data_IF_390139166379
#
_entry.id   IF_390139166379
#
_cell.length_a   1.000
_cell.length_b   1.000
_cell.length_c   1.000
_cell.angle_alpha   90.00
_cell.angle_beta   90.00
_cell.angle_gamma   90.00
#
_symmetry.space_group_name_H-M   'P 1'
#
loop_
_entity.id
_entity.type
_entity.pdbx_description
1 polymer ?
#
# COMPACT_ATOMS: atom_id res chain seq x y z
N UNK A 1 22.62 11.78 -0.06
CA UNK A 1 22.34 10.50 0.27
C UNK A 1 22.41 10.54 1.68
N UNK A 2 21.07 9.82 2.21
CA UNK A 2 20.42 10.32 3.71
C UNK A 2 19.21 9.36 3.86
N UNK A 3 19.84 8.39 4.07
CA UNK A 3 18.85 7.08 4.98
C UNK A 3 18.03 7.90 5.95
N UNK A 4 16.97 7.71 5.78
CA UNK A 4 15.96 7.81 6.96
C UNK A 4 15.75 6.79 7.54
N UNK A 5 15.93 7.23 9.19
CA UNK A 5 16.27 6.37 9.98
C UNK A 5 14.94 5.58 10.47
N UNK A 6 14.47 4.43 9.86
CA UNK A 6 13.81 3.75 10.57
C UNK A 6 13.64 3.20 11.70
N UNK A 7 12.81 3.11 12.81
CA UNK A 7 12.78 3.58 13.81
C UNK A 7 13.42 2.06 14.40
N UNK A 8 14.25 2.30 15.08
CA UNK A 8 15.14 1.17 15.26
C UNK A 8 14.42 0.85 17.07
N UNK A 9 14.09 -0.34 16.87
CA UNK A 9 13.40 -1.42 17.60
C UNK A 9 14.80 -1.87 19.18
N UNK A 10 16.05 -2.01 18.38
CA UNK A 10 17.31 -2.29 18.88
C UNK A 10 18.35 -1.82 18.41
N UNK A 11 19.19 -1.09 19.37
CA UNK A 11 20.27 0.03 18.68
C UNK A 11 21.29 -1.26 18.17
N UNK A 12 22.26 -0.36 17.61
CA UNK A 12 22.98 -1.07 17.37
C UNK A 12 23.82 -1.64 18.28
N UNK A 13 24.39 -1.02 19.40
CA UNK A 13 24.87 -1.05 20.68
C UNK A 13 24.30 -1.76 21.73
N UNK A 14 23.04 -2.41 21.68
CA UNK A 14 21.80 -2.49 22.19
C UNK A 14 22.17 -4.35 21.77
N UNK A 15 21.30 -4.10 20.34
CA UNK A 15 22.56 -5.10 19.49
C UNK A 15 23.50 -5.93 20.36
N UNK A 16 24.49 -5.50 19.81
CA UNK A 16 25.90 -6.11 20.43
C UNK A 16 26.42 -6.28 21.89
N UNK A 17 25.68 -5.75 22.75
CA UNK A 17 25.55 -6.06 23.94
C UNK A 17 24.84 -7.28 24.70
N UNK A 18 23.78 -7.42 23.72
CA UNK A 18 22.60 -8.65 24.22
C UNK A 18 23.48 -9.75 23.27
N UNK A 19 23.59 -9.80 21.90
CA UNK A 19 24.35 -11.01 21.26
C UNK A 19 25.18 -11.67 21.58
N UNK A 20 25.85 -11.16 22.78
CA UNK A 20 26.79 -12.38 23.27
C UNK A 20 27.96 -12.63 22.44
N UNK A 21 29.05 -11.56 21.60
CA UNK A 21 29.62 -11.56 20.28
C UNK A 21 30.87 -10.83 20.66
N UNK A 22 31.81 -10.65 20.63
CA UNK A 22 32.67 -8.89 21.21
C UNK A 22 32.20 -8.62 19.08
N UNK A 23 32.41 -7.51 18.88
CA UNK A 23 32.02 -6.55 17.68
C UNK A 23 33.22 -7.42 16.54
N UNK A 24 34.74 -7.43 16.70
CA UNK A 24 35.09 -8.40 15.97
C UNK A 24 34.59 -10.20 14.99
N UNK A 25 34.31 -10.43 15.90
CA UNK A 25 33.35 -11.72 15.64
C UNK A 25 32.03 -11.54 14.69
N UNK A 26 31.58 -10.58 14.98
CA UNK A 26 30.23 -10.26 14.14
C UNK A 26 30.48 -10.74 12.70
N UNK A 27 29.40 -11.35 11.70
CA UNK A 27 29.38 -11.73 10.74
C UNK A 27 28.10 -10.92 10.17
N UNK A 28 28.34 -11.35 8.76
CA UNK A 28 27.04 -10.67 7.30
C UNK A 28 25.75 -11.67 8.01
N UNK A 29 25.53 -12.31 8.89
CA UNK A 29 24.35 -13.37 9.78
C UNK A 29 24.31 -11.87 10.25
N UNK A 30 24.87 -12.33 11.36
CA UNK A 30 24.50 -10.89 12.49
C UNK A 30 24.36 -9.81 12.43
N UNK A 31 25.16 -9.17 11.31
CA UNK A 31 24.12 -7.83 10.36
C UNK A 31 22.84 -8.03 9.50
N UNK A 32 22.52 -9.14 8.97
CA UNK A 32 21.61 -9.51 8.88
C UNK A 32 20.03 -9.71 9.79
N UNK A 33 20.69 -10.28 10.80
CA UNK A 33 19.60 -10.51 11.88
C UNK A 33 19.39 -9.04 12.04
N UNK A 34 19.92 -8.75 12.79
CA UNK A 34 19.89 -7.20 13.12
C UNK A 34 19.42 -6.35 12.33
N UNK A 35 19.38 -6.25 11.24
CA UNK A 35 18.22 -5.77 9.89
C UNK A 35 16.89 -6.50 10.07
N UNK A 36 17.02 -7.12 9.57
CA UNK A 36 15.67 -8.28 10.37
C UNK A 36 14.93 -8.07 10.86
N UNK A 37 15.49 -7.51 12.57
CA UNK A 37 14.58 -7.51 13.80
C UNK A 37 14.42 -6.34 13.55
N UNK A 38 14.87 -4.74 13.54
CA UNK A 38 14.28 -3.94 12.94
C UNK A 38 13.22 -3.78 12.22
N UNK A 39 13.67 -4.41 11.05
CA UNK A 39 12.46 -4.60 9.95
C UNK A 39 11.19 -5.40 10.51
N UNK A 40 11.37 -6.23 11.10
CA UNK A 40 9.87 -7.63 11.45
C UNK A 40 9.56 -5.71 12.45
N UNK A 41 10.38 -5.71 13.25
CA UNK A 41 9.30 -4.81 14.58
C UNK A 41 8.56 -3.66 13.69
N UNK A 42 9.20 -2.96 12.94
CA UNK A 42 8.35 -1.97 11.99
C UNK A 42 7.30 -2.47 11.30
N UNK A 43 7.70 -3.71 10.49
CA UNK A 43 6.17 -4.30 10.18
C UNK A 43 5.24 -4.70 10.73
N UNK A 44 5.14 -5.36 12.32
CA UNK A 44 4.64 -5.57 13.40
C UNK A 44 3.57 -4.53 13.74
N UNK A 45 4.28 -3.65 14.15
CA UNK A 45 3.71 -2.38 14.95
C UNK A 45 2.99 -1.66 13.98
N UNK A 46 3.83 -1.35 12.44
CA UNK A 46 3.03 -0.23 11.29
C UNK A 46 1.83 -1.12 10.74
N UNK A 47 1.73 -2.13 10.44
CA UNK A 47 0.58 -3.21 9.68
C UNK A 47 0.20 -4.29 10.23
N UNK A 48 0.45 -4.58 11.57
CA UNK A 48 -0.11 -6.19 12.00
C UNK A 48 -0.83 -5.31 13.31
N UNK A 49 -0.34 -4.69 14.24
CA UNK A 49 -1.10 -4.24 15.53
C UNK A 49 -2.11 -2.60 15.12
N UNK A 50 -0.84 -1.65 14.20
CA UNK A 50 -2.11 -0.95 13.89
C UNK A 50 -3.27 -1.04 13.19
N UNK A 51 -3.62 -2.36 12.21
CA UNK A 51 -4.63 -2.48 11.75
C UNK A 51 -6.02 -3.13 12.92
N UNK A 52 -5.34 -4.10 13.89
CA UNK A 52 -6.06 -4.76 14.84
C UNK A 52 -6.63 -3.61 16.06
N UNK A 53 -5.55 -2.40 16.49
CA UNK A 53 -5.99 -1.77 17.37
C UNK A 53 -5.24 -2.28 18.64
N UNK A 54 -5.69 -1.10 19.63
CA UNK A 54 -4.98 -1.48 20.92
C UNK A 54 -5.47 -2.12 21.84
N UNK A 55 -7.03 -2.63 21.45
CA UNK A 55 -7.64 -3.29 22.35
C UNK A 55 -7.52 -5.10 21.62
N UNK A 56 -6.45 -5.08 20.74
CA UNK A 56 -6.34 -6.40 20.67
C UNK A 56 -5.70 -7.51 21.35
N UNK A 57 -6.23 -8.56 21.99
CA UNK A 57 -5.18 -9.03 22.67
C UNK A 57 -3.87 -9.28 22.86
N UNK A 58 -3.45 -9.60 21.39
CA UNK A 58 -2.01 -9.63 21.60
C UNK A 58 -1.29 -8.46 21.34
N UNK A 59 -1.62 -7.55 21.35
CA UNK A 59 -1.11 -6.15 21.41
C UNK A 59 0.19 -6.23 22.15
N UNK A 60 1.06 -5.58 21.86
CA UNK A 60 2.64 -5.39 22.47
C UNK A 60 2.91 -4.27 22.28
N UNK A 61 3.80 -3.38 23.76
CA UNK A 61 4.66 -2.22 24.03
C UNK A 61 5.51 -2.32 22.68
N UNK A 62 6.07 -1.24 22.56
CA UNK A 62 7.53 -0.97 22.03
C UNK A 62 9.00 -1.67 22.68
N UNK A 63 8.66 -2.08 23.70
CA UNK A 63 9.74 -2.58 24.72
C UNK A 63 9.62 -4.54 24.59
N UNK A 64 8.18 -4.74 24.65
CA UNK A 64 7.96 -6.53 24.22
C UNK A 64 7.93 -6.61 22.80
N UNK A 65 7.82 -5.63 22.03
CA UNK A 65 7.65 -6.02 20.32
C UNK A 65 9.15 -6.13 20.28
N UNK A 66 10.36 -5.20 20.87
CA UNK A 66 11.73 -5.08 20.62
C UNK A 66 11.76 -6.26 21.12
N UNK A 67 11.73 -6.58 22.19
CA UNK A 67 11.70 -8.48 22.69
C UNK A 67 11.45 -9.52 21.49
N UNK A 68 10.33 -9.64 21.52
CA UNK A 68 9.88 -10.27 20.02
C UNK A 68 10.56 -10.68 18.68
N UNK A 69 10.71 -9.27 18.12
CA UNK A 69 11.27 -9.88 17.21
C UNK A 69 13.23 -10.25 17.42
N UNK A 70 13.66 -9.79 18.63
CA UNK A 70 15.05 -10.20 18.75
C UNK A 70 15.08 -11.91 19.05
N UNK A 71 14.16 -12.66 19.53
CA UNK A 71 13.64 -13.48 19.87
C UNK A 71 13.28 -14.52 18.75
N UNK A 72 12.66 -13.66 17.73
CA UNK A 72 12.42 -14.40 16.64
C UNK A 72 13.65 -14.49 15.87
N UNK A 73 14.12 -13.38 15.73
CA UNK A 73 15.90 -12.99 14.92
C UNK A 73 16.89 -14.19 15.59
N UNK A 74 16.82 -14.31 17.12
CA UNK A 74 17.83 -15.30 17.34
C UNK A 74 17.50 -16.71 16.81
N UNK A 75 16.10 -17.36 17.17
CA UNK A 75 15.32 -18.19 16.44
C UNK A 75 15.74 -18.29 15.30
N UNK A 76 15.83 -17.81 14.17
CA UNK A 76 16.09 -17.84 13.00
C UNK A 76 17.70 -17.85 12.95
N UNK A 77 18.66 -17.21 13.41
CA UNK A 77 19.88 -17.65 13.06
C UNK A 77 20.13 -19.03 13.71
N UNK A 78 19.66 -19.39 14.38
CA UNK A 78 20.01 -21.00 14.37
C UNK A 78 19.13 -21.73 13.95
N UNK A 79 18.27 -21.45 12.93
CA UNK A 79 17.68 -22.22 12.16
C UNK A 79 18.39 -21.99 10.91
N UNK A 80 19.18 -21.26 10.61
CA UNK A 80 20.18 -20.66 9.47
C UNK A 80 21.39 -21.63 9.61
N UNK A 81 22.03 -21.42 11.21
CA UNK A 81 23.07 -22.12 11.51
C UNK A 81 22.88 -24.06 11.00
N UNK A 82 22.00 -23.74 12.04
CA UNK A 82 21.73 -26.05 11.79
C UNK A 82 21.58 -26.17 10.34
N UNK A 83 20.51 -25.64 9.89
CA UNK A 83 20.33 -26.33 7.97
C UNK A 83 21.34 -25.80 6.85
N UNK A 84 22.29 -24.63 7.07
CA UNK A 84 23.22 -24.30 6.68
C UNK A 84 25.09 -25.21 6.88
N UNK A 85 25.10 -25.57 8.13
CA UNK A 85 26.79 -26.06 8.74
C UNK A 85 26.57 -27.30 8.15
N UNK A 86 25.56 -28.48 8.20
CA UNK A 86 24.90 -29.54 7.66
C UNK A 86 25.31 -30.22 6.30
N UNK A 87 25.35 -28.79 5.56
CA UNK A 87 24.68 -29.36 3.89
C UNK A 87 26.14 -29.03 2.89
N UNK A 88 27.14 -29.48 2.74
CA UNK A 88 27.74 -30.15 1.81
C UNK A 88 27.48 -30.47 1.28
N UNK A 89 26.60 -31.08 -0.10
CA UNK A 89 25.78 -31.73 -1.31
C UNK A 89 24.08 -31.99 -0.67
N UNK A 90 23.39 -31.92 -1.67
CA UNK A 90 21.98 -32.59 -2.16
C UNK A 90 20.94 -32.66 -1.42
N UNK A 91 20.07 -31.42 -2.06
CA UNK A 91 18.77 -31.28 -2.28
C UNK A 91 17.94 -32.48 -2.05
N UNK A 92 18.28 -33.57 -1.95
CA UNK A 92 18.03 -34.56 -1.97
C UNK A 92 17.88 -35.41 -0.36
N UNK A 93 18.88 -34.68 0.35
CA UNK A 93 18.73 -34.94 1.89
C UNK A 93 17.37 -34.47 2.91
N UNK A 94 17.06 -33.44 2.38
CA UNK A 94 15.84 -32.57 3.24
C UNK A 94 14.88 -33.43 3.03
N UNK A 95 13.80 -34.39 2.68
CA UNK A 95 13.30 -35.14 2.44
C UNK A 95 13.34 -36.52 3.68
N UNK A 96 14.76 -36.26 3.92
CA UNK A 96 14.90 -37.55 5.39
C UNK A 96 15.25 -37.24 6.97
N UNK A 97 14.89 -35.46 6.69
CA UNK A 97 14.41 -34.92 7.80
C UNK A 97 13.42 -34.62 7.94
N UNK A 98 12.44 -35.00 7.43
CA UNK A 98 11.33 -34.45 7.53
C UNK A 98 10.42 -35.64 8.38
N UNK A 99 10.88 -36.71 8.29
CA UNK A 99 10.36 -37.94 9.79
C UNK A 99 11.14 -38.26 10.60
N UNK A 100 12.18 -37.39 10.58
CA UNK A 100 13.34 -37.99 11.90
C UNK A 100 12.60 -37.70 13.46
N UNK A 101 11.67 -36.74 13.73
CA UNK A 101 11.61 -37.00 15.37
C UNK A 101 10.02 -37.64 15.18
N UNK A 102 9.97 -38.19 16.37
CA UNK A 102 9.19 -39.42 16.27
C UNK A 102 7.93 -38.28 17.16
N UNK A 103 7.55 -37.97 16.23
CA UNK A 103 5.60 -36.98 16.75
C UNK A 103 4.58 -38.05 16.56
N UNK A 104 3.63 -37.96 17.09
CA UNK A 104 2.49 -38.86 16.83
C UNK A 104 1.76 -38.52 15.99
N UNK A 105 1.32 -39.90 15.08
CA UNK A 105 0.70 -40.24 13.74
C UNK A 105 -0.39 -39.01 13.86
N UNK A 106 -0.85 -38.00 14.80
CA UNK A 106 -2.37 -37.10 14.82
C UNK A 106 -1.37 -35.65 14.75
N UNK A 107 -0.58 -35.43 15.17
CA UNK A 107 0.26 -34.11 15.16
C UNK A 107 0.72 -33.82 13.54
N UNK A 108 1.17 -35.08 12.95
CA UNK A 108 1.98 -35.17 11.87
C UNK A 108 0.90 -35.02 11.02
N UNK A 109 -0.47 -35.27 11.10
CA UNK A 109 -1.76 -35.20 10.43
C UNK A 109 -2.12 -33.84 10.06
N UNK A 110 -2.03 -33.76 11.18
CA UNK A 110 -3.12 -31.49 11.76
C UNK A 110 -2.10 -30.64 11.06
N UNK A 111 -0.70 -31.36 11.40
CA UNK A 111 0.62 -30.15 10.87
C UNK A 111 0.50 -30.13 9.23
N UNK A 112 0.16 -31.15 8.64
CA UNK A 112 0.26 -31.36 6.97
C UNK A 112 -1.11 -30.53 6.38
N UNK A 113 -2.35 -31.06 7.03
CA UNK A 113 -3.47 -29.73 6.64
C UNK A 113 -3.52 -28.79 7.04
N UNK A 114 -2.80 -27.90 7.97
CA UNK A 114 -2.11 -26.63 8.04
C UNK A 114 -1.37 -26.10 7.15
N UNK A 115 0.10 -26.78 6.53
CA UNK A 115 0.83 -26.82 5.76
C UNK A 115 0.37 -26.72 4.40
N UNK A 116 -0.66 -27.75 4.02
CA UNK A 116 -1.36 -27.71 2.55
C UNK A 116 -2.14 -26.01 2.49
N UNK A 117 -2.62 -25.66 3.59
CA UNK A 117 -3.72 -24.57 3.20
C UNK A 117 -2.35 -23.51 3.03
N UNK A 118 -1.80 -23.08 3.76
CA UNK A 118 -0.68 -22.15 3.77
C UNK A 118 -0.16 -22.43 2.18
N UNK A 119 0.13 -23.49 1.59
CA UNK A 119 0.84 -23.82 0.29
C UNK A 119 -0.28 -23.76 -0.73
N UNK A 120 -1.21 -23.46 -0.49
CA UNK A 120 -2.11 -22.96 -1.47
C UNK A 120 -2.18 -21.38 -1.72
N UNK A 121 -1.77 -20.97 -0.44
CA UNK A 121 -1.66 -19.49 -0.99
C UNK A 121 -0.18 -18.46 -1.21
N UNK A 122 0.44 -19.40 -1.46
CA UNK A 122 2.02 -18.77 -1.93
C UNK A 122 2.40 -19.36 -3.40
N UNK A 123 2.05 -18.21 -3.81
CA UNK A 123 2.45 -18.58 -5.52
C UNK A 123 3.68 -19.43 -5.85
N UNK A 124 3.92 -20.48 -6.47
CA UNK A 124 4.93 -21.02 -7.01
C UNK A 124 5.30 -20.14 -8.48
N UNK A 125 6.66 -19.27 -7.28
CA UNK A 125 7.52 -18.62 -8.19
C UNK A 125 8.94 -18.52 -7.58
N UNK A 126 10.36 -18.66 -7.91
CA UNK A 126 11.25 -18.29 -7.98
C UNK A 126 11.96 -19.32 -6.86
N UNK A 127 13.24 -19.91 -7.44
CA UNK A 127 14.45 -21.01 -7.32
C UNK A 127 15.49 -20.68 -6.29
N UNK A 128 14.84 -19.58 -5.06
CA UNK A 128 15.49 -19.43 -3.57
C UNK A 128 14.47 -19.71 -2.50
N UNK A 129 13.09 -19.32 -2.84
CA UNK A 129 12.28 -20.14 -2.17
C UNK A 129 12.01 -21.70 -2.04
N UNK A 130 12.76 -22.12 -3.21
CA UNK A 130 12.61 -24.03 -2.48
C UNK A 130 14.02 -24.14 -1.22
N UNK A 131 14.65 -23.38 -1.13
CA UNK A 131 15.84 -23.59 -0.25
C UNK A 131 15.53 -23.40 2.02
N UNK A 132 14.32 -22.71 1.59
CA UNK A 132 13.71 -22.22 3.46
C UNK A 132 12.02 -22.43 2.42
N UNK A 133 11.50 -23.43 3.56
CA UNK A 133 10.55 -24.12 3.32
C UNK A 133 9.21 -22.60 4.10
N UNK A 134 8.31 -21.75 3.53
CA UNK A 134 7.30 -21.37 4.69
C UNK A 134 6.76 -21.66 5.96
N UNK A 135 6.66 -23.49 5.37
CA UNK A 135 6.25 -24.65 6.66
C UNK A 135 7.03 -24.20 7.48
N UNK A 136 8.31 -24.62 6.81
CA UNK A 136 9.85 -25.10 8.26
C UNK A 136 9.78 -23.61 8.97
N UNK A 137 9.74 -22.79 8.87
CA UNK A 137 9.85 -20.89 9.03
C UNK A 137 8.83 -20.94 9.95
N UNK A 138 7.55 -21.49 9.65
CA UNK A 138 6.46 -20.84 10.30
C UNK A 138 6.60 -21.54 11.54
N UNK A 139 6.60 -23.40 11.64
CA UNK A 139 6.67 -24.35 12.43
C UNK A 139 8.13 -24.48 13.41
N UNK A 140 9.19 -24.06 12.81
CA UNK A 140 10.18 -24.27 14.17
C UNK A 140 11.07 -23.02 14.42
N UNK A 141 10.95 -21.88 13.50
CA UNK A 141 11.33 -20.64 14.01
C UNK A 141 10.23 -19.80 14.99
N UNK A 142 8.85 -19.71 13.78
CA UNK A 142 8.25 -18.41 14.24
C UNK A 142 7.06 -18.79 15.33
N UNK A 143 5.93 -20.33 15.31
CA UNK A 143 5.62 -20.74 16.23
C UNK A 143 5.67 -21.10 17.39
N UNK A 144 6.53 -21.77 17.65
CA UNK A 144 7.39 -21.68 18.61
C UNK A 144 7.81 -20.87 19.83
N UNK A 145 8.62 -19.87 19.00
CA UNK A 145 9.15 -18.60 19.58
C UNK A 145 7.70 -17.71 20.24
N UNK A 146 6.69 -17.41 19.56
CA UNK A 146 5.52 -16.95 19.43
C UNK A 146 4.71 -17.23 21.06
N UNK A 147 4.60 -18.95 20.88
CA UNK A 147 4.40 -19.35 22.26
C UNK A 147 5.03 -19.38 23.12
N UNK A 148 6.73 -19.19 23.55
CA UNK A 148 7.14 -19.12 24.16
C UNK A 148 7.23 -17.35 24.87
N UNK A 149 7.17 -16.60 24.36
CA UNK A 149 7.06 -15.27 24.53
C UNK A 149 5.47 -15.26 25.23
N UNK A 150 4.90 -15.48 24.52
CA UNK A 150 3.54 -15.05 25.20
C UNK A 150 2.96 -15.88 26.42
N UNK A 151 3.64 -17.06 26.45
CA UNK A 151 3.46 -17.30 27.65
C UNK A 151 4.16 -17.61 28.51
N UNK A 152 6.31 -17.20 28.77
CA UNK A 152 6.59 -16.37 29.49
C UNK A 152 6.56 -15.20 29.73
N UNK A 153 6.43 -13.88 28.82
CA UNK A 153 6.37 -12.94 29.18
C UNK A 153 5.28 -12.38 29.51
N UNK A 154 4.17 -12.37 29.00
CA UNK A 154 2.60 -12.26 29.04
C UNK A 154 1.79 -13.07 29.80
N UNK A 155 2.14 -14.02 30.21
CA UNK A 155 1.34 -15.12 31.25
C UNK A 155 0.10 -15.08 30.06
N UNK A 156 0.10 -15.75 28.75
CA UNK A 156 -0.84 -15.91 27.68
C UNK A 156 -1.06 -17.43 27.48
N UNK A 157 -2.03 -18.14 27.98
CA UNK A 157 -1.87 -19.58 27.12
C UNK A 157 -3.01 -19.49 26.05
N UNK A 158 -2.33 -20.11 25.39
CA UNK A 158 -3.30 -20.46 23.62
C UNK A 158 -3.69 -22.12 23.66
N UNK A 159 -4.65 -22.03 23.31
CA UNK A 159 -5.62 -23.16 22.73
C UNK A 159 -5.10 -23.52 21.09
N UNK A 160 -4.96 -24.89 20.76
CA UNK A 160 -4.80 -25.23 19.56
C UNK A 160 -4.90 -24.60 18.41
N UNK A 161 -6.03 -23.84 18.10
CA UNK A 161 -6.80 -23.16 17.11
C UNK A 161 -6.75 -21.97 17.50
N UNK A 162 -5.94 -21.09 18.24
CA UNK A 162 -5.76 -19.92 18.26
C UNK A 162 -6.02 -18.82 16.61
N UNK A 163 -6.89 -18.80 16.49
CA UNK A 163 -6.34 -17.88 15.56
C UNK A 163 -6.00 -16.35 15.22
N UNK A 164 -5.56 -15.70 16.57
CA UNK A 164 -4.83 -14.77 16.71
C UNK A 164 -3.49 -14.48 16.47
N UNK A 165 -3.50 -15.93 17.19
CA UNK A 165 -1.64 -16.22 17.08
C UNK A 165 -1.43 -16.80 15.68
N UNK A 166 -2.31 -17.25 15.26
CA UNK A 166 -2.05 -17.98 13.79
C UNK A 166 -1.98 -16.77 12.60
N UNK A 167 -2.64 -16.19 13.02
CA UNK A 167 -2.85 -14.89 12.07
C UNK A 167 -1.29 -13.72 11.97
N UNK A 168 -0.73 -13.74 13.50
CA UNK A 168 0.12 -13.34 13.99
C UNK A 168 1.58 -13.90 13.07
N UNK A 169 1.47 -15.26 12.98
CA UNK A 169 2.30 -16.20 12.83
C UNK A 169 3.19 -16.21 11.51
N UNK A 170 1.55 -16.40 10.70
CA UNK A 170 1.40 -15.91 8.86
C UNK A 170 2.06 -14.66 8.54
N UNK A 171 1.43 -13.42 9.53
CA UNK A 171 2.24 -12.04 8.90
C UNK A 171 3.52 -11.86 9.10
N UNK A 172 4.21 -12.69 9.98
CA UNK A 172 5.56 -12.92 10.61
C UNK A 172 6.50 -13.52 9.20
N UNK A 173 6.04 -15.10 8.97
CA UNK A 173 6.33 -15.36 7.86
C UNK A 173 6.36 -14.54 6.91
N UNK A 174 5.52 -14.08 6.07
CA UNK A 174 5.38 -13.19 4.88
C UNK A 174 5.98 -11.91 5.17
N UNK A 175 6.70 -11.35 6.08
CA UNK A 175 7.29 -10.26 6.26
C UNK A 175 8.80 -11.13 6.54
N UNK A 176 9.17 -12.30 6.66
CA UNK A 176 10.70 -12.39 7.19
C UNK A 176 10.87 -13.14 5.08
N UNK A 177 10.04 -13.84 4.67
CA UNK A 177 10.48 -14.22 3.13
C UNK A 177 10.35 -13.14 2.45
N UNK A 178 9.46 -11.94 2.63
CA UNK A 178 9.81 -10.40 1.89
C UNK A 178 11.19 -9.93 2.42
N UNK A 179 11.52 -10.28 2.95
CA UNK A 179 13.11 -9.81 3.71
C UNK A 179 14.19 -10.05 2.70
N UNK A 180 14.37 -11.35 3.09
CA UNK A 180 15.18 -12.53 2.48
C UNK A 180 15.16 -12.46 0.99
N UNK A 181 13.81 -12.19 0.40
CA UNK A 181 13.80 -11.94 -1.03
C UNK A 181 14.50 -10.52 -1.37
N UNK A 182 14.17 -9.78 -0.52
CA UNK A 182 14.84 -8.52 -0.71
C UNK A 182 16.45 -7.93 -1.00
N UNK A 183 17.05 -8.87 0.16
CA UNK A 183 18.57 -8.84 0.64
C UNK A 183 19.30 -10.18 -0.15
N UNK A 184 18.61 -10.78 -1.12
CA UNK A 184 18.71 -11.53 -1.44
C UNK A 184 20.23 -11.72 -2.57
N UNK A 185 20.87 -10.49 -2.65
CA UNK A 185 22.29 -10.51 -3.72
C UNK A 185 23.63 -10.01 -3.06
N UNK A 186 23.82 -9.91 -1.50
CA UNK A 186 25.21 -9.16 -1.41
C UNK A 186 25.50 -10.23 0.12
N UNK A 187 24.60 -10.30 0.95
CA UNK A 187 25.07 -10.63 2.76
C UNK A 187 24.63 -12.55 2.40
N UNK A 188 23.79 -12.82 2.09
CA UNK A 188 23.12 -14.46 2.22
C UNK A 188 24.25 -15.48 1.58
N UNK A 189 24.88 -14.46 0.69
CA UNK A 189 26.16 -15.44 -0.50
C UNK A 189 27.39 -15.27 0.91
N UNK A 190 27.74 -14.73 1.76
CA UNK A 190 28.68 -14.34 2.44
C UNK A 190 28.37 -14.83 3.99
N UNK A 191 27.57 -14.93 4.20
CA UNK A 191 27.16 -15.17 5.86
C UNK A 191 28.18 -15.17 6.92
N UNK A 192 29.28 -16.25 6.73
CA UNK A 192 30.43 -16.38 7.85
C UNK A 192 31.56 -14.88 7.41
N UNK A 193 31.43 -14.04 6.39
CA UNK A 193 32.17 -12.94 6.28
C UNK A 193 32.15 -12.09 7.31
N UNK A 194 33.08 -11.06 7.75
CA UNK A 194 33.22 -10.56 8.72
C UNK A 194 32.06 -9.38 8.10
N UNK A 195 31.30 -8.43 9.36
CA UNK A 195 30.34 -7.59 9.47
C UNK A 195 31.02 -6.14 10.30
N UNK A 196 32.22 -6.48 10.35
CA UNK A 196 33.01 -5.33 11.40
C UNK A 196 32.67 -3.98 10.67
N UNK A 197 32.81 -3.67 9.35
CA UNK A 197 33.20 -2.47 8.94
C UNK A 197 31.24 -1.93 8.70
N UNK A 198 30.44 -2.53 8.83
CA UNK A 198 28.96 -2.56 9.06
C UNK A 198 28.38 -2.10 10.13
N UNK A 199 29.01 -2.53 11.20
CA UNK A 199 28.78 -2.29 12.83
C UNK A 199 29.83 -1.11 12.84
N UNK A 200 30.83 -1.06 12.51
CA UNK A 200 31.25 0.34 12.76
C UNK A 200 31.09 1.62 12.17
N UNK A 201 30.02 1.49 11.18
CA UNK A 201 29.69 2.43 10.61
C UNK A 201 28.28 2.59 11.12
N UNK A 202 27.43 2.07 11.59
CA UNK A 202 25.91 2.06 12.64
C UNK A 202 26.41 2.49 13.59
N UNK A 203 27.38 1.89 14.77
CA UNK A 203 27.76 2.72 15.83
C UNK A 203 28.80 4.06 15.45
N UNK A 204 29.24 4.77 14.97
CA UNK A 204 29.29 6.27 14.74
C UNK A 204 28.26 7.07 14.30
N UNK A 205 27.29 6.50 13.54
CA UNK A 205 25.92 7.15 12.64
C UNK A 205 25.79 7.30 14.68
N UNK A 206 25.36 6.38 15.60
CA UNK A 206 24.62 6.31 16.44
C UNK A 206 25.13 7.49 17.72
N UNK A 207 26.75 7.14 17.31
CA UNK A 207 27.30 8.51 18.48
C UNK A 207 27.61 10.17 17.85
N UNK A 208 27.23 10.36 16.61
CA UNK A 208 27.27 11.36 16.00
C UNK A 208 25.75 11.98 16.79
N UNK A 209 24.65 11.22 16.90
CA UNK A 209 23.46 11.63 17.41
C UNK A 209 23.47 11.77 18.71
N UNK A 210 24.54 11.41 19.65
CA UNK A 210 24.81 11.73 21.27
C UNK A 210 25.41 13.03 21.25
N UNK A 211 25.94 13.58 20.33
CA UNK A 211 27.27 14.54 20.98
C UNK A 211 26.17 15.89 20.27
N UNK A 212 24.98 15.77 19.52
CA UNK A 212 24.31 16.77 19.09
C UNK A 212 23.36 17.20 20.25
N UNK A 213 23.00 16.26 21.27
CA UNK A 213 22.42 16.58 22.50
C UNK A 213 22.68 16.75 23.50
N UNK A 214 23.87 16.96 23.99
CA UNK A 214 23.92 17.89 25.60
C UNK A 214 23.27 18.73 25.93
N UNK A 215 22.12 18.17 26.88
CA UNK A 215 20.83 18.74 27.40
C UNK A 215 21.86 19.56 28.40
N UNK A 216 21.56 20.37 28.76
CA UNK A 216 21.68 21.49 29.84
C UNK A 216 20.63 20.70 31.20
N UNK A 217 20.98 19.92 32.31
CA UNK A 217 20.29 19.75 33.20
C UNK A 217 19.82 20.58 33.99
N UNK A 218 18.83 21.03 33.96
CA UNK A 218 17.50 21.52 35.01
C UNK A 218 17.49 20.82 36.07
N UNK A 219 17.85 20.86 37.04
CA UNK A 219 16.93 20.29 38.23
C UNK A 219 15.83 20.94 38.45
N UNK A 220 15.21 19.91 38.58
CA UNK A 220 13.61 20.75 38.83
C UNK A 220 12.93 19.27 39.50
N UNK A 221 12.15 18.67 40.29
CA UNK A 221 12.14 17.49 40.72
C UNK A 221 10.62 16.26 40.16
N UNK A 222 11.08 15.70 40.73
CA UNK A 222 9.95 14.54 40.45
C UNK A 222 8.41 14.79 40.89
N UNK A 223 7.79 14.51 40.20
CA UNK A 223 6.64 13.72 39.96
C UNK A 223 5.91 12.76 39.22
N UNK A 224 6.36 11.57 39.09
CA UNK A 224 6.10 10.68 38.33
C UNK A 224 4.79 10.20 38.61
N UNK A 225 3.37 10.41 38.19
CA UNK A 225 2.64 10.23 38.01
C UNK A 225 1.30 10.62 37.34
N UNK A 226 0.75 10.24 35.79
CA UNK A 226 -0.24 10.63 34.94
C UNK A 226 0.43 11.66 33.95
N UNK A 227 0.76 10.93 32.99
CA UNK A 227 0.85 11.26 31.54
C UNK A 227 1.29 9.70 30.10
N UNK A 228 -0.05 9.00 30.80
CA UNK A 228 -0.13 7.31 30.28
C UNK A 228 -1.50 7.94 28.96
N UNK A 229 -2.11 9.12 28.92
CA UNK A 229 -3.35 9.47 28.29
C UNK A 229 -2.88 9.97 27.15
N UNK A 230 -1.80 10.42 26.46
CA UNK A 230 -1.76 11.62 25.33
C UNK A 230 -0.55 11.00 24.31
N UNK A 231 -0.81 9.79 23.48
CA UNK A 231 -0.28 9.42 22.65
C UNK A 231 -1.14 9.87 21.08
N UNK A 232 -0.71 11.21 20.93
CA UNK A 232 -1.68 12.23 19.66
C UNK A 232 -1.44 10.83 18.53
N UNK A 233 -2.71 10.29 17.51
CA UNK A 233 -2.05 9.38 16.49
C UNK A 233 -1.56 10.26 15.51
N UNK A 234 -0.57 9.26 15.17
CA UNK A 234 0.51 9.99 13.98
C UNK A 234 -0.34 10.84 12.89
N UNK A 235 -0.27 11.89 13.47
CA UNK A 235 -1.34 13.20 12.65
C UNK A 235 -0.39 14.07 11.81
N UNK A 236 0.18 14.03 11.10
CA UNK A 236 0.46 14.52 9.29
C UNK A 236 -0.32 15.42 8.67
N UNK A 237 -0.56 17.01 8.94
CA UNK A 237 -1.22 17.53 8.53
C UNK A 237 -1.20 17.24 6.76
N UNK A 238 -2.51 17.20 5.52
CA UNK A 238 -2.24 17.64 4.16
C UNK A 238 -1.31 18.44 3.95
N UNK A 239 -1.73 19.45 4.23
CA UNK A 239 -1.26 21.22 3.44
C UNK A 239 0.05 21.12 3.86
N UNK A 240 0.34 20.75 5.26
CA UNK A 240 1.78 20.97 5.51
C UNK A 240 2.92 19.92 4.91
N UNK A 241 2.20 18.73 4.62
CA UNK A 241 3.21 17.48 4.10
C UNK A 241 2.93 18.12 2.35
N UNK A 242 2.19 18.41 1.62
CA UNK A 242 2.10 18.84 0.57
C UNK A 242 3.20 20.02 0.06
N UNK A 243 2.78 21.23 1.21
CA UNK A 243 4.13 22.32 1.11
C UNK A 243 5.40 21.70 1.41
N UNK A 244 5.57 21.19 2.41
CA UNK A 244 7.22 20.57 2.50
C UNK A 244 7.41 19.49 0.99
N UNK A 245 6.55 19.18 0.55
CA UNK A 245 7.01 18.32 -0.63
C UNK A 245 7.21 19.29 -1.68
N UNK A 246 6.16 20.52 -2.17
CA UNK A 246 6.79 21.24 -2.90
C UNK A 246 8.11 22.45 -2.73
N UNK A 247 8.28 22.90 -1.28
CA UNK A 247 9.65 23.57 -1.14
C UNK A 247 10.91 22.66 -1.42
N UNK A 248 10.83 21.10 -1.00
CA UNK A 248 11.57 19.86 -1.48
C UNK A 248 12.56 20.39 -2.94
N UNK A 249 13.56 21.47 -2.58
CA UNK A 249 14.41 21.89 -4.10
C UNK A 249 15.14 20.95 -4.44
N UNK A 250 15.65 19.84 -3.89
CA UNK A 250 16.31 18.47 -3.65
C UNK A 250 15.43 17.67 -4.73
N UNK A 251 13.99 17.81 -4.76
CA UNK A 251 13.23 17.04 -6.05
C UNK A 251 12.55 17.90 -6.64
N UNK A 252 12.42 19.01 -6.71
CA UNK A 252 12.13 20.22 -7.53
C UNK A 252 13.03 21.37 -8.35
N UNK A 253 13.64 21.09 -8.80
CA UNK A 253 14.33 22.16 -9.13
C UNK A 253 13.91 23.32 -9.79
N UNK A 254 14.46 24.69 -9.72
CA UNK A 254 13.67 26.39 -9.44
C UNK A 254 12.99 26.16 -10.61
N UNK A 255 13.18 25.67 -11.92
CA UNK A 255 12.71 26.12 -13.43
C UNK A 255 11.66 25.72 -13.65
N UNK A 256 10.93 24.63 -12.76
CA UNK A 256 9.05 24.08 -12.62
C UNK A 256 8.41 24.44 -11.70
N UNK A 257 9.11 24.99 -10.55
CA UNK A 257 8.16 25.00 -9.30
C UNK A 257 6.77 25.66 -8.99
N UNK A 258 6.74 26.62 -10.10
CA UNK A 258 5.57 27.25 -10.61
C UNK A 258 4.27 26.36 -11.31
N UNK A 259 5.00 25.36 -11.54
CA UNK A 259 3.82 24.46 -12.27
C UNK A 259 3.88 22.91 -11.45
N UNK A 260 4.68 22.84 -10.45
CA UNK A 260 5.02 21.26 -9.60
C UNK A 260 3.90 21.69 -8.17
N UNK A 261 3.78 23.21 -7.89
CA UNK A 261 2.65 23.62 -7.15
C UNK A 261 1.82 23.54 -7.00
N UNK A 262 0.73 24.04 -8.38
CA UNK A 262 -0.52 24.33 -8.71
C UNK A 262 -1.03 22.87 -9.51
N UNK A 263 -0.18 21.92 -9.80
CA UNK A 263 -0.93 20.65 -10.13
C UNK A 263 -0.62 19.64 -8.79
N UNK A 264 0.20 19.77 -7.91
CA UNK A 264 -0.29 18.74 -6.39
C UNK A 264 -1.35 20.02 -5.44
N UNK A 265 -1.34 20.85 -5.59
CA UNK A 265 -2.19 21.91 -4.95
C UNK A 265 -3.92 21.65 -4.99
N UNK A 266 -3.91 20.66 -6.59
CA UNK A 266 -5.26 20.43 -7.13
C UNK A 266 -5.24 18.84 -5.87
N UNK A 267 -4.20 18.02 -5.77
CA UNK A 267 -4.45 16.87 -4.85
C UNK A 267 -4.71 17.33 -3.92
N UNK A 268 -3.99 18.67 -2.98
CA UNK A 268 -4.95 18.92 -2.01
C UNK A 268 -5.85 19.53 -1.75
N UNK A 269 -6.35 20.32 -2.69
CA UNK A 269 -7.96 20.37 -2.39
C UNK A 269 -8.73 19.90 -2.67
N UNK A 270 -8.68 18.57 -3.72
CA UNK A 270 -9.35 17.14 -3.20
C UNK A 270 -9.53 16.52 -2.19
N UNK A 271 -8.32 15.78 -1.60
CA UNK A 271 -8.08 15.52 -0.33
C UNK A 271 -8.85 15.82 0.75
N UNK A 272 -8.92 17.41 0.69
CA UNK A 272 -9.04 18.37 1.95
C UNK A 272 -10.24 18.39 1.78
N UNK A 273 -10.80 18.95 0.56
CA UNK A 273 -12.53 19.72 0.12
C UNK A 273 -13.35 19.08 -0.34
N UNK A 274 -12.78 17.77 -0.83
CA UNK A 274 -13.80 16.51 -1.93
C UNK A 274 -13.61 15.57 -0.75
N UNK A 275 -12.93 15.15 -0.22
CA UNK A 275 -12.83 14.17 0.62
C UNK A 275 -12.96 14.04 2.00
N UNK A 276 -12.37 15.25 2.44
CA UNK A 276 -12.06 15.78 3.72
C UNK A 276 -11.32 15.11 4.71
N UNK A 277 -10.29 14.72 4.05
CA UNK A 277 -9.09 14.15 4.60
C UNK A 277 -7.92 15.00 5.14
N UNK A 278 -7.97 15.37 6.45
CA UNK A 278 -6.71 16.12 6.75
C UNK A 278 -5.43 15.42 7.35
N UNK A 279 -5.10 14.08 7.55
CA UNK A 279 -4.43 13.55 7.83
C UNK A 279 -3.63 12.65 6.51
N UNK A 280 -2.27 12.97 6.51
CA UNK A 280 -1.66 12.33 4.60
C UNK A 280 -1.73 10.86 5.20
N UNK A 281 -1.88 10.13 6.71
CA UNK A 281 -1.93 8.47 6.75
C UNK A 281 -2.90 8.13 6.43
N UNK A 282 -4.16 8.95 6.09
CA UNK A 282 -5.00 8.21 5.58
C UNK A 282 -5.51 8.16 4.20
N UNK A 283 -4.90 8.82 3.39
CA UNK A 283 -4.36 8.93 1.71
C UNK A 283 -4.11 7.04 1.17
N UNK A 284 -5.23 6.66 0.59
CA UNK A 284 -5.39 5.25 0.14
C UNK A 284 -5.02 5.07 -1.23
N UNK A 285 -5.22 3.89 -1.92
CA UNK A 285 -4.81 3.54 -3.54
C UNK A 285 -6.44 3.88 -4.28
N UNK A 286 -7.51 4.28 -3.37
CA UNK A 286 -8.98 4.63 -3.77
C UNK A 286 -8.91 5.86 -4.01
N UNK A 287 -8.09 6.92 -3.29
CA UNK A 287 -8.15 8.39 -3.40
C UNK A 287 -7.66 8.76 -4.85
N UNK A 288 -6.43 7.78 -5.14
CA UNK A 288 -5.21 8.24 -5.98
C UNK A 288 -6.37 7.76 -7.60
N UNK A 289 -7.02 6.88 -7.23
CA UNK A 289 -7.95 6.39 -8.62
C UNK A 289 -9.37 7.18 -8.79
N UNK A 290 -9.91 7.57 -7.92
CA UNK A 290 -11.22 8.85 -7.91
C UNK A 290 -10.55 10.17 -8.37
N UNK A 291 -9.49 10.49 -7.22
CA UNK A 291 -8.49 11.78 -8.09
C UNK A 291 -8.37 11.98 -9.64
N UNK A 292 -7.70 10.62 -10.10
CA UNK A 292 -7.74 10.67 -11.62
C UNK A 292 -8.36 10.56 -12.54
N UNK A 293 -9.66 9.50 -11.91
CA UNK A 293 -10.37 8.94 -12.91
C UNK A 293 -11.91 10.26 -13.04
N UNK A 294 -12.37 10.81 -12.00
CA UNK A 294 -13.44 11.66 -11.46
C UNK A 294 -13.21 12.58 -11.44
N UNK A 295 -12.13 13.32 -10.35
CA UNK A 295 -11.94 14.93 -9.91
C UNK A 295 -11.19 15.69 -11.03
N UNK A 296 -10.56 14.79 -11.81
CA UNK A 296 -9.71 15.44 -13.02
C UNK A 296 -10.59 15.86 -13.92
N UNK A 297 -11.92 15.10 -14.04
CA UNK A 297 -12.57 14.61 -15.09
C UNK A 297 -13.62 16.10 -14.87
N UNK A 298 -13.86 16.20 -14.05
CA UNK A 298 -15.01 17.21 -13.18
C UNK A 298 -14.22 18.62 -13.60
N UNK A 299 -13.32 18.41 -12.78
CA UNK A 299 -12.15 20.55 -12.93
C UNK A 299 -11.76 20.87 -14.56
N UNK A 300 -11.35 19.21 -14.69
CA UNK A 300 -10.55 20.28 -16.54
C UNK A 300 -12.12 19.86 -17.65
N UNK A 301 -13.28 19.81 -17.08
CA UNK A 301 -14.03 19.71 -18.41
C UNK A 301 -14.02 20.55 -19.48
N UNK A 302 -13.22 21.60 -19.17
CA UNK A 302 -13.09 22.68 -20.08
C UNK A 302 -11.79 23.33 -20.23
N UNK A 303 -10.22 22.77 -19.96
CA UNK A 303 -9.11 22.81 -19.76
C UNK A 303 -8.56 21.97 -21.51
N UNK A 304 -7.11 22.46 -21.72
CA UNK A 304 -6.61 22.05 -23.10
C UNK A 304 -5.61 20.05 -22.29
N UNK A 305 -5.84 19.46 -22.98
CA UNK A 305 -4.91 17.98 -23.01
C UNK A 305 -3.74 18.17 -22.37
N UNK A 306 -2.47 19.25 -22.50
CA UNK A 306 -1.31 18.88 -22.04
C UNK A 306 -1.02 18.69 -20.46
N UNK A 307 -2.25 19.47 -20.23
CA UNK A 307 -1.96 19.41 -18.15
C UNK A 307 -2.26 18.25 -17.68
N UNK A 308 -2.68 17.02 -17.74
CA UNK A 308 -2.90 15.64 -17.55
C UNK A 308 -1.50 15.07 -17.46
N UNK A 309 -0.73 15.11 -18.85
CA UNK A 309 0.22 14.33 -18.08
C UNK A 309 1.37 15.01 -17.14
N UNK A 310 0.84 16.36 -16.82
CA UNK A 310 2.45 16.62 -16.09
C UNK A 310 1.28 16.73 -15.13
N UNK A 311 0.54 16.79 -14.63
CA UNK A 311 -0.27 16.26 -13.25
C UNK A 311 0.36 14.91 -12.81
N UNK A 312 -0.14 14.20 -13.68
CA UNK A 312 0.16 12.63 -13.23
C UNK A 312 1.80 12.71 -13.57
N UNK A 313 3.01 13.00 -14.12
CA UNK A 313 4.18 13.14 -13.29
C UNK A 313 4.90 13.67 -12.21
N UNK A 314 4.15 15.09 -11.89
CA UNK A 314 4.13 15.46 -10.51
C UNK A 314 3.83 14.83 -9.62
N UNK A 315 2.22 13.62 -9.85
CA UNK A 315 1.81 13.02 -8.32
C UNK A 315 2.58 11.38 -8.53
N UNK A 316 3.05 11.14 -9.34
CA UNK A 316 4.24 9.92 -9.68
C UNK A 316 5.27 10.78 -8.59
N UNK A 317 6.20 11.76 -8.74
CA UNK A 317 7.01 12.66 -7.98
C UNK A 317 6.25 12.37 -6.50
N UNK A 318 5.22 13.32 -5.81
CA UNK A 318 4.90 13.19 -5.08
C UNK A 318 4.41 11.80 -4.26
N UNK A 319 3.80 10.41 -4.49
CA UNK A 319 3.60 9.41 -4.51
C UNK A 319 5.11 8.49 -4.14
N UNK A 320 6.39 9.11 -4.67
CA UNK A 320 7.59 8.73 -4.95
C UNK A 320 7.75 8.95 -3.46
N UNK A 321 7.92 10.46 -3.66
CA UNK A 321 8.42 11.25 -2.32
C UNK A 321 7.38 10.56 -0.95
N UNK A 322 6.29 10.35 -0.84
CA UNK A 322 5.49 10.10 0.55
C UNK A 322 5.97 8.51 0.79
N UNK A 323 6.06 7.73 -0.05
CA UNK A 323 6.90 6.65 0.13
C UNK A 323 7.90 6.68 0.78
N UNK A 324 9.34 7.73 0.16
CA UNK A 324 10.84 7.50 1.10
C UNK A 324 10.26 8.47 1.99
N UNK A 325 9.49 9.60 2.37
CA UNK A 325 9.72 10.70 3.97
C UNK A 325 8.28 9.84 4.52
N UNK A 326 7.64 9.41 4.53
CA UNK A 326 6.24 9.03 5.19
C UNK A 326 5.91 7.40 5.08
N UNK A 327 7.12 6.57 4.53
CA UNK A 327 6.58 5.44 4.77
C UNK A 327 5.10 4.72 3.88
N UNK A 328 4.47 5.94 3.07
CA UNK A 328 3.27 5.55 2.13
C UNK A 328 3.95 5.00 1.10
N UNK A 329 3.48 3.40 0.70
CA UNK A 329 3.93 2.94 -0.31
C UNK A 329 2.53 2.92 -1.18
N UNK A 330 2.54 3.52 -2.23
CA UNK A 330 1.32 3.36 -3.03
C UNK A 330 1.71 3.28 -4.64
N UNK A 331 2.70 3.34 -4.96
CA UNK A 331 3.42 3.13 -6.40
C UNK A 331 3.05 2.19 -6.83
N UNK A 332 2.98 0.49 -6.82
CA UNK A 332 2.12 -0.20 -7.47
C UNK A 332 1.06 -0.14 -8.04
N UNK A 333 0.38 0.50 -7.38
CA UNK A 333 -1.11 1.07 -7.57
C UNK A 333 -1.24 2.08 -8.59
N UNK A 334 -0.58 3.31 -7.88
CA UNK A 334 -0.40 4.04 -8.94
C UNK A 334 0.13 3.85 -10.17
N UNK A 335 1.14 3.07 -10.56
CA UNK A 335 1.41 2.83 -11.94
C UNK A 335 0.15 1.51 -12.41
N UNK A 336 -0.61 1.20 -11.56
CA UNK A 336 -1.45 0.18 -12.15
C UNK A 336 -2.32 1.37 -13.20
N UNK A 337 -2.94 2.28 -11.89
CA UNK A 337 -4.19 3.26 -12.11
C UNK A 337 -3.40 3.74 -13.75
N UNK A 338 -2.10 4.36 -13.48
CA UNK A 338 -1.69 5.40 -14.22
C UNK A 338 -1.77 4.75 -15.85
N UNK A 339 -1.72 3.59 -16.07
CA UNK A 339 -1.72 2.61 -17.52
C UNK A 339 -2.96 2.46 -17.57
N UNK A 340 -4.05 2.64 -16.87
CA UNK A 340 -5.83 2.44 -17.43
C UNK A 340 -5.68 3.96 -17.91
N UNK A 341 -5.57 5.12 -16.95
CA UNK A 341 -6.10 6.42 -16.76
C UNK A 341 -5.15 7.82 -18.15
N UNK A 342 -3.96 7.61 -17.98
CA UNK A 342 -3.39 8.10 -18.83
C UNK A 342 -4.13 8.26 -20.63
N UNK A 343 -4.36 7.39 -20.68
CA UNK A 343 -5.07 7.34 -22.05
C UNK A 343 -7.00 7.87 -22.26
N UNK A 344 -7.30 7.42 -21.34
CA UNK A 344 -8.77 7.45 -21.12
C UNK A 344 -9.04 8.97 -20.89
N UNK A 345 -8.73 9.16 -19.44
CA UNK A 345 -9.30 10.32 -19.04
C UNK A 345 -9.06 11.65 -19.96
N UNK A 346 -7.93 11.76 -20.71
CA UNK A 346 -8.04 13.10 -21.85
C UNK A 346 -8.61 12.74 -22.42
N UNK A 347 -8.87 11.56 -23.34
CA UNK A 347 -10.12 11.08 -24.35
C UNK A 347 -11.55 11.60 -24.22
N UNK A 348 -11.79 11.36 -22.53
CA UNK A 348 -12.86 11.71 -22.35
C UNK A 348 -13.57 13.06 -22.13
N UNK A 349 -12.20 13.70 -21.16
CA UNK A 349 -12.43 15.50 -21.66
C UNK A 349 -12.66 15.70 -22.94
N UNK A 350 -11.60 15.27 -23.66
CA UNK A 350 -11.87 15.41 -25.15
C UNK A 350 -13.26 15.32 -25.68
N UNK A 351 -13.82 14.27 -25.29
CA UNK A 351 -15.09 13.93 -26.07
C UNK A 351 -16.40 14.99 -25.41
N UNK A 352 -15.88 15.02 -23.94
CA UNK A 352 -17.02 16.25 -23.60
C UNK A 352 -17.04 18.04 -23.96
N UNK A 353 -15.73 17.80 -24.30
CA UNK A 353 -15.70 19.22 -25.11
C UNK A 353 -16.05 19.38 -25.96
N UNK A 354 -16.31 18.51 -27.18
CA UNK A 354 -16.41 18.79 -28.09
C UNK A 354 -18.20 18.85 -27.93
N UNK A 355 -18.80 17.38 -27.15
CA UNK A 355 -19.64 17.91 -27.06
C UNK A 355 -20.83 19.08 -26.65
N UNK A 356 -19.49 20.14 -25.60
CA UNK A 356 -20.17 21.22 -25.27
C UNK A 356 -20.15 22.26 -26.16
N UNK A 357 -18.99 21.94 -27.20
CA UNK A 357 -18.81 22.96 -28.29
C UNK A 357 -20.35 22.82 -29.72
N UNK A 358 -20.97 21.70 -29.15
CA UNK A 358 -22.20 21.46 -29.97
C UNK A 358 -23.61 21.98 -29.37
N UNK A 359 -23.11 22.07 -28.34
CA UNK A 359 -24.25 21.99 -27.40
C UNK A 359 -25.17 23.41 -27.33
N UNK A 360 -26.32 22.41 -27.52
CA UNK A 360 -27.25 23.97 -27.93
C UNK A 360 -28.37 24.32 -26.45
N UNK A 361 -28.11 25.22 -25.97
CA UNK A 361 -29.07 25.31 -24.71
C UNK A 361 -30.71 25.20 -24.76
N UNK A 362 -30.81 26.13 -25.87
CA UNK A 362 -32.22 26.54 -25.80
C UNK A 362 -33.06 25.24 -26.85
N UNK A 363 -32.55 24.69 -26.77
CA UNK A 363 -33.40 23.50 -27.67
C UNK A 363 -33.39 22.61 -26.38
N UNK A 364 -32.63 22.22 -25.35
CA UNK A 364 -32.96 21.38 -24.14
C UNK A 364 -33.81 21.89 -23.17
N UNK A 365 -34.05 23.61 -22.91
CA UNK A 365 -34.96 24.17 -22.48
C UNK A 365 -36.07 24.04 -22.90
N UNK A 366 -36.22 24.29 -24.00
CA UNK A 366 -37.77 23.97 -24.86
C UNK A 366 -38.30 22.44 -24.26
N UNK A 367 -37.70 21.45 -24.54
CA UNK A 367 -37.91 19.62 -24.25
C UNK A 367 -38.26 19.48 -22.42
N UNK A 368 -37.23 20.59 -21.33
CA UNK A 368 -37.12 19.95 -20.22
C UNK A 368 -38.50 20.79 -19.73
N UNK A 369 -39.19 21.69 -20.11
CA UNK A 369 -40.41 22.57 -19.96
C UNK A 369 -41.54 21.25 -20.30
N UNK A 370 -41.49 20.49 -21.04
CA UNK A 370 -42.71 19.74 -21.39
C UNK A 370 -43.18 18.40 -20.77
N UNK A 371 -44.07 18.27 -20.37
CA UNK A 371 -44.28 17.58 -19.16
C UNK A 371 -44.76 16.17 -19.97
N UNK A 372 -44.92 16.22 -21.06
CA UNK A 372 -44.83 15.45 -21.48
C UNK A 372 -44.29 13.92 -21.76
N UNK A 373 -42.93 14.79 -21.69
CA UNK A 373 -41.70 13.55 -22.03
C UNK A 373 -41.16 12.75 -20.76
N UNK A 374 -41.43 11.66 -21.14
CA UNK A 374 -40.19 10.89 -20.30
C UNK A 374 -39.19 11.04 -19.78
N UNK A 375 -38.53 11.80 -18.68
CA UNK A 375 -36.86 12.02 -18.42
C UNK A 375 -36.45 11.23 -17.63
N UNK A 376 -35.05 10.34 -17.80
CA UNK A 376 -34.36 10.11 -16.75
C UNK A 376 -32.84 10.79 -16.50
N UNK A 377 -32.71 10.68 -15.27
CA UNK A 377 -31.20 11.40 -15.00
C UNK A 377 -30.70 10.86 -14.33
N UNK A 378 -29.22 10.36 -14.66
CA UNK A 378 -28.55 9.60 -14.05
C UNK A 378 -26.91 9.00 -14.49
N UNK A 379 -26.40 8.23 -14.03
CA UNK A 379 -25.24 7.76 -14.71
C UNK A 379 -25.90 6.11 -15.68
N UNK A 380 -24.73 6.48 -16.96
CA UNK A 380 -25.28 5.51 -17.63
C UNK A 380 -24.17 4.65 -18.37
N UNK A 381 -23.67 3.62 -18.31
CA UNK A 381 -22.83 2.79 -19.26
C UNK A 381 -22.99 2.33 -20.31
N UNK A 382 -22.09 2.67 -21.27
CA UNK A 382 -22.29 2.48 -22.72
C UNK A 382 -21.70 0.98 -22.61
N UNK A 383 -22.63 0.13 -23.10
CA UNK A 383 -22.87 -1.35 -23.54
C UNK A 383 -21.98 -1.73 -24.96
N UNK A 384 -22.92 -0.92 -26.17
CA UNK A 384 -22.50 -0.99 -27.17
C UNK A 384 -22.71 -0.02 -28.11
N UNK A 385 -21.81 0.58 -28.93
CA UNK A 385 -21.63 1.43 -30.14
C UNK A 385 -22.02 0.98 -31.01
N UNK A 386 -23.46 1.82 -32.03
CA UNK A 386 -23.41 0.99 -33.03
C UNK A 386 -23.49 2.76 -33.93
N UNK A 387 -22.82 2.07 -35.42
CA UNK A 387 -22.27 2.91 -35.71
C UNK A 387 -23.01 2.75 -37.58
N UNK A 388 -24.73 2.61 -37.58
CA UNK A 388 -25.52 2.70 -38.47
C UNK A 388 -25.59 4.18 -39.13
N UNK A 389 -26.31 4.10 -40.31
CA UNK A 389 -26.46 5.55 -40.66
C UNK A 389 -27.32 7.01 -39.56
N UNK A 390 -28.14 6.49 -38.57
CA UNK A 390 -27.78 7.08 -36.69
C UNK A 390 -26.82 6.54 -35.62
N UNK A 391 -25.96 7.23 -35.42
CA UNK A 391 -25.36 6.83 -34.27
C UNK A 391 -25.85 6.65 -33.41
N UNK A 392 -25.90 5.67 -32.90
CA UNK A 392 -26.81 5.38 -31.50
C UNK A 392 -25.76 4.28 -30.49
N UNK A 393 -26.34 4.44 -29.31
CA UNK A 393 -25.33 3.14 -28.39
C UNK A 393 -26.74 2.45 -27.30
N UNK A 394 -26.25 1.61 -26.71
CA UNK A 394 -27.10 0.80 -25.85
C UNK A 394 -26.55 0.97 -24.27
N UNK A 395 -27.37 1.62 -23.54
CA UNK A 395 -27.01 2.35 -22.17
C UNK A 395 -27.54 1.47 -21.45
N UNK A 396 -26.78 1.09 -19.93
CA UNK A 396 -27.30 0.55 -18.80
C UNK A 396 -27.21 1.45 -17.91
N UNK A 397 -28.65 1.98 -17.04
CA UNK A 397 -28.49 2.97 -16.02
C UNK A 397 -27.84 2.26 -15.18
N UNK A 398 -26.91 3.07 -14.08
CA UNK A 398 -26.41 2.47 -13.12
C UNK A 398 -26.69 2.02 -12.08
N UNK A 399 -28.32 2.90 -11.62
CA UNK A 399 -29.02 2.95 -10.25
C UNK A 399 -30.07 1.95 -10.37
N UNK A 400 -30.72 2.03 -11.13
CA UNK A 400 -32.46 1.37 -11.99
C UNK A 400 -31.61 -0.02 -12.81
N UNK A 401 -30.77 -0.28 -13.19
CA UNK A 401 -30.45 -1.44 -13.82
C UNK A 401 -31.18 -1.92 -15.19
N UNK A 402 -31.81 -0.77 -15.63
CA UNK A 402 -32.48 -0.59 -17.09
C UNK A 402 -32.00 -0.78 -17.78
N UNK A 403 -32.29 -1.23 -18.91
CA UNK A 403 -31.11 -1.38 -20.41
C UNK A 403 -31.87 -0.50 -21.36
N UNK A 404 -31.33 0.38 -22.10
CA UNK A 404 -32.03 1.37 -23.14
C UNK A 404 -31.16 1.02 -24.09
N UNK A 405 -31.81 0.34 -25.00
CA UNK A 405 -31.28 -0.01 -26.70
C UNK A 405 -31.33 1.13 -27.39
N UNK A 406 -30.27 1.20 -28.48
CA UNK A 406 -30.39 2.27 -29.46
C UNK A 406 -30.78 3.98 -29.13
N UNK A 407 -30.30 4.01 -28.06
CA UNK A 407 -29.87 5.36 -27.53
C UNK A 407 -29.71 6.61 -28.56
N UNK A 408 -29.88 7.29 -29.02
CA UNK A 408 -29.17 8.16 -30.00
C UNK A 408 -28.75 9.41 -29.59
N UNK A 409 -27.06 9.34 -30.11
CA UNK A 409 -25.86 10.29 -29.80
C UNK A 409 -24.84 11.02 -30.78
N UNK A 410 -25.03 11.96 -30.20
CA UNK A 410 -24.62 12.62 -31.59
C UNK A 410 -23.19 12.18 -31.89
N UNK A 411 -23.08 12.80 -33.55
CA UNK A 411 -21.87 11.80 -33.90
C UNK A 411 -20.63 12.22 -34.08
N UNK A 412 -20.73 13.31 -33.56
CA UNK A 412 -19.18 14.14 -32.88
C UNK A 412 -18.42 12.94 -31.97
N UNK A 413 -19.21 13.21 -30.71
CA UNK A 413 -18.37 12.56 -30.22
C UNK A 413 -18.58 11.16 -30.06
N UNK A 414 -19.63 10.27 -30.59
CA UNK A 414 -19.34 9.26 -30.88
C UNK A 414 -18.08 8.52 -31.27
N UNK A 415 -17.28 9.20 -31.86
CA UNK A 415 -15.95 8.52 -32.61
C UNK A 415 -14.89 8.58 -31.45
N UNK A 416 -15.35 9.49 -30.22
CA UNK A 416 -14.10 9.41 -29.11
C UNK A 416 -14.50 8.59 -27.78
N UNK A 417 -16.00 8.07 -28.09
CA UNK A 417 -16.42 7.20 -26.94
C UNK A 417 -16.24 5.79 -27.27
N UNK A 418 -15.91 4.70 -26.06
CA UNK A 418 -15.96 3.57 -25.81
C UNK A 418 -16.67 3.01 -25.07
N UNK A 419 -16.89 1.30 -25.26
CA UNK A 419 -17.68 0.30 -24.24
C UNK A 419 -16.81 0.58 -22.85
N UNK A 420 -17.70 0.84 -21.91
CA UNK A 420 -17.09 0.68 -20.63
C UNK A 420 -17.59 2.11 -20.50
N UNK A 421 -17.61 3.46 -21.17
CA UNK A 421 -17.68 4.74 -20.87
C UNK A 421 -18.82 4.88 -19.76
N UNK A 422 -18.99 5.91 -19.28
CA UNK A 422 -20.15 6.20 -18.16
C UNK A 422 -20.76 7.87 -18.34
N UNK A 423 -21.93 7.96 -19.22
CA UNK A 423 -22.47 9.09 -19.56
C UNK A 423 -23.17 9.41 -17.96
N UNK A 424 -22.89 10.94 -17.26
CA UNK A 424 -23.68 11.34 -16.42
C UNK A 424 -25.13 12.55 -17.43
N UNK A 425 -25.71 11.65 -17.13
CA UNK A 425 -26.68 12.60 -18.41
C UNK A 425 -28.87 12.80 -18.26
N UNK A 426 -28.87 13.40 -18.77
CA UNK A 426 -30.37 13.31 -19.04
C UNK A 426 -30.75 12.68 -20.35
N UNK A 427 -31.62 11.47 -20.48
CA UNK A 427 -32.01 11.07 -21.06
C UNK A 427 -33.88 11.13 -21.57
N UNK A 428 -34.30 11.13 -22.75
CA UNK A 428 -35.71 11.58 -22.90
C UNK A 428 -35.82 10.69 -23.63
N UNK A 429 -37.33 10.50 -24.06
CA UNK A 429 -37.81 9.51 -24.93
C UNK A 429 -38.72 10.22 -25.52
N UNK A 430 -38.22 10.43 -26.80
CA UNK A 430 -38.97 11.02 -28.01
C UNK A 430 -39.65 10.36 -28.94
N UNK A 431 -41.25 10.18 -28.96
CA UNK A 431 -41.57 9.38 -30.30
C UNK A 431 -41.14 7.97 -30.54
N UNK A 432 -41.55 7.23 -28.85
CA UNK A 432 -40.95 6.01 -28.58
C UNK A 432 -39.12 5.79 -28.68
N UNK A 433 -38.50 6.53 -28.67
CA UNK A 433 -37.33 6.79 -28.71
C UNK A 433 -36.16 7.44 -27.73
N UNK A 434 -35.11 6.40 -27.26
CA UNK A 434 -34.10 7.31 -26.21
C UNK A 434 -33.28 8.10 -26.95
N UNK A 435 -33.66 9.52 -26.61
CA UNK A 435 -32.35 10.32 -27.40
C UNK A 435 -31.79 10.92 -25.68
N UNK A 436 -30.29 11.21 -25.57
CA UNK A 436 -29.25 11.99 -24.81
C UNK A 436 -30.05 13.57 -25.28
N UNK A 437 -30.62 14.00 -24.00
CA UNK A 437 -30.79 15.75 -23.80
C UNK A 437 -29.45 16.29 -23.48
N UNK A 438 -29.07 15.93 -22.61
CA UNK A 438 -28.02 16.47 -21.84
C UNK A 438 -26.66 15.68 -21.32
N UNK A 439 -25.75 15.85 -21.50
CA UNK A 439 -24.33 14.93 -20.88
C UNK A 439 -23.96 16.10 -20.22
N UNK A 440 -23.88 15.52 -18.98
CA UNK A 440 -22.78 16.59 -17.73
C UNK A 440 -21.60 16.14 -17.89
N UNK A 441 -21.28 15.02 -17.55
CA UNK A 441 -19.87 14.33 -18.03
C UNK A 441 -19.22 13.73 -18.37
N UNK A 442 -18.26 13.06 -18.57
CA UNK A 442 -18.27 11.65 -19.51
C UNK A 442 -17.10 10.88 -18.21
N UNK A 443 -17.07 9.90 -18.33
CA UNK A 443 -16.36 9.26 -17.08
C UNK A 443 -15.64 7.88 -18.00
N UNK A 444 -14.35 7.44 -17.40
CA UNK A 444 -13.54 6.35 -18.02
C UNK A 444 -14.37 5.18 -17.85
N UNK A 445 -14.42 3.88 -18.02
CA UNK A 445 -14.85 2.85 -17.08
C UNK A 445 -13.75 2.97 -15.87
N UNK A 446 -12.85 3.46 -15.34
CA UNK A 446 -12.13 3.11 -13.97
C UNK A 446 -12.67 4.00 -12.99
N UNK A 447 -13.64 4.90 -13.20
CA UNK A 447 -14.58 5.44 -12.78
C UNK A 447 -15.35 4.84 -11.93
N UNK A 448 -15.95 3.90 -12.44
CA UNK A 448 -17.13 2.75 -12.34
C UNK A 448 -17.53 2.91 -10.52
N UNK A 449 -16.08 2.65 -9.99
CA UNK A 449 -16.09 2.57 -8.69
C UNK A 449 -16.96 3.75 -7.68
N UNK A 450 -16.84 5.14 -8.53
CA UNK A 450 -16.86 6.05 -7.61
C UNK A 450 -18.23 6.79 -7.59
N UNK A 451 -18.65 6.30 -8.95
CA UNK A 451 -20.05 6.94 -9.55
C UNK A 451 -21.33 6.49 -9.23
N UNK A 452 -21.37 5.47 -8.26
CA UNK A 452 -22.49 4.78 -7.59
C UNK A 452 -23.29 5.10 -6.44
#
# INVERSE_FOLDING_TARGET
>A
MSERFQKTFISAREFLESWDKEIYEMTKLDYFIFLMVNQLGNQLEQRFFKRRGADFRLHLSFESLGTLCFTLGDSFEYFLDEDFDDKKHDIKSLENHLFGHNLDEEDERMLMDRAERIRLLLSEDVYFAGLISPVDLLHHTILDTLLQFYYEEKGIEFDEDDLDLIELAEFTVDVMIDFVRREESTLLLRLNESALDHFEELLSVEEDYKEGNEWQQRDDDYEFESEWENTTPYYEDIHQVIQKFVDDQSKNPSEDMGCVACDIELFEEYLSEHIGLNNVYEINHEHILEFMSVWLVKNFAQEREPHFSRIFQNLARFITWLANEYHIDLKKNFVQYYETVKTDVPRVVKALNEYLKSYNLFEILLIRDDDEHHQQSGFFEITKLNRSQDTSCNLINLQLTSNMENVELNARIFNRLKKGDILQATIVEIDDRWSILEIHYIFPNAAKPFVF
#
